data_IF_693820600635
#
_entry.id   IF_693820600635
#
_cell.length_a   1.000
_cell.length_b   1.000
_cell.length_c   1.000
_cell.angle_alpha   90.00
_cell.angle_beta   90.00
_cell.angle_gamma   90.00
#
_symmetry.space_group_name_H-M   'P 1'
#
loop_
_entity.id
_entity.type
_entity.pdbx_description
1 polymer ?
#
# COMPACT_ATOMS: atom_id res chain seq x y z
N UNK A 1 16.14 37.02 -22.65
CA UNK A 1 16.76 35.13 -22.64
C UNK A 1 17.93 34.71 -23.21
N UNK A 2 19.21 34.65 -22.56
CA UNK A 2 20.55 34.03 -23.32
C UNK A 2 19.89 32.75 -24.43
N UNK A 3 19.98 32.47 -25.37
CA UNK A 3 19.90 31.09 -26.37
C UNK A 3 20.01 30.04 -25.65
N UNK A 4 21.07 29.76 -24.81
CA UNK A 4 21.61 28.71 -24.10
C UNK A 4 20.36 28.76 -23.23
N UNK A 5 19.97 29.93 -22.35
CA UNK A 5 18.43 29.07 -21.12
C UNK A 5 17.37 28.94 -22.29
N UNK A 6 16.81 29.42 -23.07
CA UNK A 6 16.02 28.89 -24.37
C UNK A 6 16.19 27.40 -24.85
N UNK A 7 17.67 27.22 -24.91
CA UNK A 7 17.66 25.92 -25.56
C UNK A 7 17.65 24.53 -24.35
N UNK A 8 17.92 25.12 -22.81
CA UNK A 8 17.78 24.19 -21.75
C UNK A 8 16.48 23.91 -21.37
N UNK A 9 15.38 25.02 -21.54
CA UNK A 9 13.99 24.91 -21.86
C UNK A 9 12.86 24.30 -22.79
N UNK A 10 14.04 24.42 -23.76
CA UNK A 10 13.01 23.62 -25.14
C UNK A 10 13.64 21.74 -24.46
N UNK A 11 14.81 21.77 -24.24
CA UNK A 11 15.01 20.33 -23.31
C UNK A 11 14.46 19.60 -22.73
N UNK A 12 14.16 20.63 -21.99
CA UNK A 12 13.13 20.28 -20.58
C UNK A 12 11.65 19.90 -21.37
N UNK A 13 11.41 21.02 -22.01
CA UNK A 13 10.07 20.78 -22.14
C UNK A 13 9.98 19.54 -23.15
N UNK A 14 10.58 19.36 -24.09
CA UNK A 14 10.59 18.14 -24.73
C UNK A 14 10.71 16.82 -24.19
N UNK A 15 12.08 16.49 -23.28
CA UNK A 15 11.85 15.62 -21.95
C UNK A 15 10.83 15.56 -21.78
N UNK A 16 10.13 16.46 -20.97
CA UNK A 16 9.13 16.31 -20.04
C UNK A 16 7.44 16.05 -21.01
N UNK A 17 7.18 16.22 -22.21
CA UNK A 17 6.23 15.92 -22.76
C UNK A 17 6.61 14.56 -23.72
N UNK A 18 7.94 14.16 -23.41
CA UNK A 18 7.71 12.71 -24.18
C UNK A 18 7.65 10.98 -22.36
N UNK A 19 7.90 12.11 -21.38
CA UNK A 19 7.49 11.64 -20.57
C UNK A 19 6.61 11.17 -20.28
N UNK A 20 5.35 12.77 -20.33
CA UNK A 20 4.02 12.19 -20.27
C UNK A 20 3.26 11.19 -21.27
N UNK A 21 3.99 11.04 -22.50
CA UNK A 21 3.15 9.82 -23.08
C UNK A 21 3.82 8.94 -22.90
N UNK A 22 5.15 8.75 -22.67
CA UNK A 22 4.98 7.26 -22.12
C UNK A 22 4.80 6.79 -20.89
N UNK A 23 4.45 7.38 -19.64
CA UNK A 23 3.39 7.46 -18.68
C UNK A 23 1.84 7.19 -19.32
N UNK A 24 1.48 7.83 -19.86
CA UNK A 24 -0.25 7.62 -20.34
C UNK A 24 -0.61 6.40 -21.29
N UNK A 25 0.48 5.17 -21.53
CA UNK A 25 0.24 3.84 -21.88
C UNK A 25 0.87 2.85 -21.27
N UNK A 26 1.25 3.25 -20.03
CA UNK A 26 1.57 1.64 -19.25
C UNK A 26 0.68 0.64 -19.52
N UNK A 27 0.80 -0.62 -19.65
CA UNK A 27 0.26 -1.89 -19.78
C UNK A 27 -0.47 -1.85 -18.51
N UNK A 28 -1.59 -2.67 -18.77
CA UNK A 28 -2.49 -2.38 -17.43
C UNK A 28 -2.69 -4.07 -17.54
N UNK A 29 -2.10 -4.62 -16.08
CA UNK A 29 -1.59 -6.38 -15.21
C UNK A 29 -2.62 -6.35 -14.09
N UNK A 30 -2.97 -7.90 -14.78
CA UNK A 30 -4.00 -8.11 -14.04
C UNK A 30 -3.50 -8.99 -12.46
N UNK A 31 -4.14 -8.60 -11.42
CA UNK A 31 -3.82 -9.66 -10.38
C UNK A 31 -3.83 -11.12 -10.53
N UNK A 32 -2.33 -11.88 -10.14
CA UNK A 32 -2.44 -13.25 -10.49
C UNK A 32 -3.51 -14.17 -10.42
N UNK A 33 -4.85 -13.36 -9.33
CA UNK A 33 -5.13 -14.03 -8.71
C UNK A 33 -6.50 -12.93 -8.29
N UNK A 34 -7.66 -12.70 -8.77
CA UNK A 34 -8.28 -12.09 -8.44
C UNK A 34 -8.87 -11.96 -6.40
N UNK A 35 -8.38 -10.69 -5.65
CA UNK A 35 -9.34 -10.25 -4.45
C UNK A 35 -10.05 -11.25 -3.33
N UNK A 36 -11.25 -11.25 -4.59
CA UNK A 36 -12.44 -12.27 -4.52
C UNK A 36 -11.93 -13.32 -3.82
N UNK A 37 -10.74 -13.90 -3.79
CA UNK A 37 -10.57 -15.08 -4.01
C UNK A 37 -9.57 -15.42 -2.53
N UNK A 38 -9.73 -14.05 -1.71
CA UNK A 38 -8.59 -14.28 -1.19
C UNK A 38 -8.90 -14.74 -0.02
N UNK A 39 -8.11 -15.61 1.04
CA UNK A 39 -8.14 -16.65 1.72
C UNK A 39 -8.82 -15.75 2.91
N UNK A 40 -9.57 -16.30 3.80
CA UNK A 40 -10.30 -15.87 4.53
C UNK A 40 -9.69 -16.41 6.45
N UNK A 41 -8.83 -17.41 5.62
CA UNK A 41 -8.26 -18.50 7.04
C UNK A 41 -6.92 -18.13 6.77
N UNK A 42 -6.39 -17.75 7.78
CA UNK A 42 -4.87 -17.60 7.39
C UNK A 42 -3.75 -18.23 8.94
N UNK A 43 -3.43 -19.31 9.03
CA UNK A 43 -3.14 -20.30 9.96
C UNK A 43 -4.07 -20.16 11.30
N UNK A 44 -3.87 -19.22 12.27
CA UNK A 44 -4.76 -19.44 13.74
C UNK A 44 -5.66 -18.41 13.26
N UNK A 45 -5.86 -17.60 12.09
CA UNK A 45 -6.26 -15.91 11.62
C UNK A 45 -7.78 -16.35 10.69
N UNK A 46 -9.00 -15.88 11.60
CA UNK A 46 -10.13 -16.55 10.47
C UNK A 46 -10.71 -14.65 10.47
N UNK A 47 -10.91 -14.56 9.32
CA UNK A 47 -11.31 -13.86 8.45
C UNK A 47 -12.85 -13.48 8.20
N UNK A 48 -13.10 -11.98 8.42
CA UNK A 48 -14.68 -12.06 7.77
C UNK A 48 -14.56 -10.36 7.16
N UNK A 49 -15.23 -10.72 5.59
CA UNK A 49 -14.83 -9.82 5.09
C UNK A 49 -15.77 -8.39 5.28
N UNK A 50 -14.90 -7.53 4.57
CA UNK A 50 -16.01 -6.43 4.72
C UNK A 50 -16.18 -5.38 3.19
N UNK A 51 -17.21 -4.63 3.39
CA UNK A 51 -17.06 -3.82 1.72
C UNK A 51 -16.54 -3.04 2.12
N UNK A 52 -15.87 -2.10 1.18
CA UNK A 52 -15.76 -0.54 1.06
C UNK A 52 -16.57 0.33 1.15
N UNK A 53 -16.77 1.20 1.32
CA UNK A 53 -17.67 2.56 1.67
C UNK A 53 -17.22 2.94 -0.40
N UNK A 54 -18.52 3.37 -0.81
CA UNK A 54 -18.82 3.36 -2.27
C UNK A 54 -18.23 4.77 -2.20
N UNK A 55 -18.28 6.00 -1.44
CA UNK A 55 -17.61 7.09 -1.76
C UNK A 55 -15.58 6.93 -1.86
N UNK A 56 -15.41 6.07 -0.84
CA UNK A 56 -14.19 5.49 -0.65
C UNK A 56 -13.55 4.61 -1.90
N UNK A 57 -14.57 3.94 -2.59
CA UNK A 57 -14.16 3.27 -3.88
C UNK A 57 -14.11 3.86 -4.91
N UNK A 58 -15.11 5.04 -5.03
CA UNK A 58 -15.07 6.07 -5.84
C UNK A 58 -13.80 6.40 -6.39
N UNK A 59 -13.34 7.07 -4.82
CA UNK A 59 -12.06 8.23 -4.86
C UNK A 59 -11.04 7.56 -5.25
N UNK A 60 -10.51 6.22 -4.38
CA UNK A 60 -9.33 5.45 -4.60
C UNK A 60 -9.13 4.96 -6.29
N UNK A 61 -9.85 4.37 -7.42
CA UNK A 61 -9.77 4.51 -8.58
C UNK A 61 -9.52 2.67 -8.67
N UNK A 62 -9.37 1.89 -7.42
CA UNK A 62 -9.20 0.62 -7.06
C UNK A 62 -9.44 -0.32 -8.19
N UNK A 63 -8.94 -1.84 -8.56
CA UNK A 63 -9.56 -2.22 -9.61
C UNK A 63 -9.72 -3.69 -8.96
N UNK A 64 -9.46 -4.03 -8.25
CA UNK A 64 -9.39 -5.03 -7.40
C UNK A 64 -9.11 -5.43 -5.82
N UNK A 65 -9.79 -5.65 -4.74
CA UNK A 65 -9.45 -5.27 -3.40
C UNK A 65 -9.89 -6.84 -2.75
N UNK A 66 -9.35 -6.59 -1.11
CA UNK A 66 -10.03 -6.95 -0.12
C UNK A 66 -9.58 -5.98 1.00
N UNK A 67 -10.67 -6.27 1.58
CA UNK A 67 -10.60 -5.44 3.13
C UNK A 67 -11.69 -6.80 3.56
N UNK A 68 -10.85 -6.82 5.05
CA UNK A 68 -11.50 -8.11 6.00
C UNK A 68 -10.59 -7.64 7.27
N UNK A 69 -11.51 -7.92 8.71
CA UNK A 69 -11.25 -8.21 9.89
C UNK A 69 -10.99 -9.64 10.02
N UNK A 70 -9.65 -9.69 10.09
CA UNK A 70 -9.17 -10.85 10.97
C UNK A 70 -9.15 -10.92 12.41
N UNK A 71 -9.00 -12.17 12.94
CA UNK A 71 -9.37 -12.78 14.63
C UNK A 71 -8.59 -13.62 14.53
N UNK A 72 -7.93 -14.21 15.79
CA UNK A 72 -7.69 -15.11 16.30
C UNK A 72 -7.99 -15.29 18.35
N UNK A 73 -8.60 -14.37 18.43
CA UNK A 73 -9.24 -14.44 19.82
C UNK A 73 -9.58 -12.99 20.45
N UNK A 74 -10.16 -13.19 21.55
CA UNK A 74 -10.78 -11.77 22.02
C UNK A 74 -9.38 -10.58 22.22
N UNK A 75 -9.70 -9.41 21.39
CA UNK A 75 -8.57 -7.82 21.66
C UNK A 75 -7.80 -8.57 20.71
N UNK A 76 -7.73 -9.83 20.23
CA UNK A 76 -6.56 -9.93 19.27
C UNK A 76 -7.02 -9.85 17.58
N UNK A 77 -7.45 -8.51 17.16
CA UNK A 77 -7.77 -8.37 15.78
C UNK A 77 -6.70 -7.27 14.95
N UNK A 78 -7.18 -8.13 13.92
CA UNK A 78 -6.23 -6.53 12.38
C UNK A 78 -7.24 -6.95 11.33
N UNK A 79 -7.56 -5.19 10.96
CA UNK A 79 -8.12 -5.16 9.85
C UNK A 79 -7.24 -5.18 8.44
N UNK A 80 -7.26 -5.86 7.95
CA UNK A 80 -6.34 -5.41 6.29
C UNK A 80 -7.26 -5.12 5.34
N UNK A 81 -6.18 -3.81 4.56
CA UNK A 81 -7.06 -3.67 3.50
C UNK A 81 -5.66 -3.72 2.15
N UNK A 82 -5.86 -4.67 1.15
CA UNK A 82 -5.21 -4.44 0.48
C UNK A 82 -6.18 -4.00 -1.06
N UNK A 83 -5.52 -2.90 -1.69
CA UNK A 83 -5.87 -2.64 -2.49
C UNK A 83 -4.87 -2.70 -4.17
N UNK A 84 -5.99 -3.15 -5.40
CA UNK A 84 -4.55 -3.78 -6.07
C UNK A 84 -5.24 -2.60 -7.72
N UNK A 85 -3.62 -1.95 -8.10
CA UNK A 85 -4.00 -1.12 -9.23
C UNK A 85 -3.32 -1.52 -10.43
N UNK A 86 -3.97 -1.69 -11.67
CA UNK A 86 -3.83 -2.65 -13.07
C UNK A 86 -2.77 -1.75 -13.89
N UNK A 87 -3.18 -0.35 -13.25
CA UNK A 87 -2.24 0.73 -14.33
C UNK A 87 -2.59 2.09 -13.50
N UNK A 88 -1.24 2.69 -13.24
CA UNK A 88 -1.46 4.02 -12.39
C UNK A 88 -1.23 5.25 -13.31
N UNK A 89 -1.64 5.47 -14.80
CA UNK A 89 -1.37 6.14 -15.46
C UNK A 89 -2.54 7.26 -15.52
N UNK A 90 -3.73 7.12 -15.36
CA UNK A 90 -5.18 7.64 -15.23
C UNK A 90 -5.26 8.73 -13.98
N UNK A 91 -4.40 9.28 -13.32
CA UNK A 91 -4.66 9.99 -12.05
C UNK A 91 -4.46 9.09 -10.80
N UNK A 92 -5.05 7.37 -11.12
CA UNK A 92 -5.34 6.82 -9.79
C UNK A 92 -4.15 6.41 -9.26
N UNK A 93 -3.12 7.70 -8.37
CA UNK A 93 -2.34 7.42 -7.54
C UNK A 93 -2.67 6.49 -6.19
N UNK A 94 -2.23 6.12 -6.10
CA UNK A 94 -1.86 5.36 -4.25
C UNK A 94 -1.63 6.04 -3.44
N UNK A 95 -2.68 6.80 -2.88
CA UNK A 95 -2.65 7.54 -1.31
C UNK A 95 -2.51 6.56 -0.26
N UNK A 96 -1.37 7.20 0.70
CA UNK A 96 -1.04 6.69 1.74
C UNK A 96 -2.45 7.15 3.03
N UNK A 97 -2.22 6.06 3.82
CA UNK A 97 -3.27 6.67 4.94
C UNK A 97 -2.99 7.98 5.72
N UNK A 98 -1.63 8.63 5.50
CA UNK A 98 -0.88 9.72 6.10
C UNK A 98 -2.13 11.11 5.57
N UNK A 99 -2.83 10.64 4.23
CA UNK A 99 -3.72 11.48 3.35
C UNK A 99 -5.07 11.15 3.93
N UNK A 100 -5.54 10.07 4.16
CA UNK A 100 -6.81 9.71 4.20
C UNK A 100 -7.15 9.96 5.44
N UNK A 101 -6.55 9.58 6.47
CA UNK A 101 -6.75 8.83 8.08
C UNK A 101 -7.05 10.84 8.49
N UNK A 102 -6.56 11.72 8.49
CA UNK A 102 -6.62 12.95 9.21
C UNK A 102 -8.03 13.59 8.95
N UNK A 103 -8.60 13.18 7.72
CA UNK A 103 -10.22 13.29 6.79
C UNK A 103 -10.99 12.25 7.54
N UNK A 104 -10.92 11.23 8.40
CA UNK A 104 -11.36 10.22 8.47
C UNK A 104 -11.64 10.90 10.40
N UNK A 105 -11.02 12.15 11.29
CA UNK A 105 -10.88 12.67 12.07
C UNK A 105 -9.98 11.89 13.36
N UNK A 106 -8.60 11.05 12.60
CA UNK A 106 -7.64 10.56 13.32
C UNK A 106 -6.78 11.65 12.96
N UNK A 107 -5.87 11.38 14.42
CA UNK A 107 -4.92 12.21 14.56
C UNK A 107 -3.21 11.51 14.56
N UNK A 108 -2.60 11.89 13.47
CA UNK A 108 -1.15 11.13 12.93
C UNK A 108 -0.20 11.55 14.40
N UNK A 109 0.04 10.82 15.57
CA UNK A 109 0.87 11.07 16.81
C UNK A 109 2.58 11.07 16.31
N UNK A 110 2.53 9.79 15.34
CA UNK A 110 3.90 9.36 15.17
C UNK A 110 3.92 8.43 13.58
N UNK A 111 5.00 8.97 12.98
CA UNK A 111 5.10 8.28 11.93
C UNK A 111 6.91 7.50 11.65
N UNK A 112 7.07 6.20 11.50
CA UNK A 112 8.40 5.94 11.16
C UNK A 112 8.17 4.96 10.39
N UNK A 113 9.51 4.13 9.70
CA UNK A 113 10.19 3.64 8.68
C UNK A 113 10.46 2.18 9.62
N UNK A 114 10.20 1.20 9.87
CA UNK A 114 10.33 -0.17 10.90
C UNK A 114 10.44 -1.29 10.02
N UNK A 115 11.77 -2.17 10.47
CA UNK A 115 11.64 -3.89 10.07
C UNK A 115 11.08 -4.58 10.66
N UNK A 116 10.45 -5.56 10.02
CA UNK A 116 9.88 -6.39 10.36
C UNK A 116 10.02 -7.72 10.10
N UNK A 117 10.37 -8.80 10.76
CA UNK A 117 10.70 -10.08 10.51
C UNK A 117 9.51 -10.85 10.29
N UNK A 118 9.47 -11.83 8.73
CA UNK A 118 8.86 -12.73 8.81
C UNK A 118 9.47 -14.37 8.15
N UNK A 119 9.45 -14.96 9.49
CA UNK A 119 10.21 -16.31 9.56
C UNK A 119 9.79 -17.10 8.48
N UNK A 120 8.33 -16.88 7.96
CA UNK A 120 7.56 -17.78 7.24
C UNK A 120 7.98 -17.50 5.63
N UNK A 121 8.27 -16.14 5.25
CA UNK A 121 9.65 -16.20 4.03
C UNK A 121 10.31 -16.13 4.32
N UNK A 122 11.18 -16.12 5.42
CA UNK A 122 13.02 -16.43 5.58
C UNK A 122 13.30 -14.47 5.38
N UNK A 123 12.45 -13.65 5.36
CA UNK A 123 12.77 -12.09 4.93
C UNK A 123 12.66 -11.42 5.96
N UNK A 124 13.36 -9.84 5.95
CA UNK A 124 12.94 -8.91 6.84
C UNK A 124 12.24 -7.91 6.22
N UNK A 125 11.66 -7.35 6.19
CA UNK A 125 10.92 -6.26 4.91
C UNK A 125 10.80 -4.81 5.94
N UNK A 126 11.32 -3.89 5.25
CA UNK A 126 10.96 -2.42 5.87
C UNK A 126 9.33 -1.98 5.31
N UNK A 127 8.53 -1.60 6.70
CA UNK A 127 7.12 -1.01 6.20
C UNK A 127 7.12 0.10 6.75
N UNK A 128 6.03 0.60 6.32
CA UNK A 128 5.81 2.35 7.14
C UNK A 128 4.93 1.95 8.62
N UNK A 129 5.30 2.69 9.68
CA UNK A 129 4.37 2.39 10.93
C UNK A 129 4.16 3.93 11.22
N UNK A 130 2.63 4.20 11.54
CA UNK A 130 1.45 5.10 11.78
C UNK A 130 1.29 4.72 13.64
N UNK A 131 1.04 5.56 14.42
CA UNK A 131 0.29 5.42 15.52
C UNK A 131 -0.79 6.91 15.65
N UNK A 132 -1.66 6.26 15.40
CA UNK A 132 -3.02 7.07 15.06
C UNK A 132 -3.98 7.40 16.76
N UNK A 133 -4.50 8.03 16.86
CA UNK A 133 -5.15 9.22 17.77
C UNK A 133 -5.95 9.45 17.28
N UNK A 134 -7.32 9.36 17.89
CA UNK A 134 -8.62 9.63 17.69
C UNK A 134 -9.72 9.55 19.51
N UNK A 135 -10.14 10.89 19.92
CA UNK A 135 -10.86 11.14 20.91
C UNK A 135 -10.70 9.87 21.83
N UNK A 136 -9.00 10.35 22.23
CA UNK A 136 -8.44 8.98 23.29
C UNK A 136 -8.13 7.33 22.78
N UNK A 137 -8.77 7.31 21.83
CA UNK A 137 -8.44 5.80 21.11
C UNK A 137 -6.87 5.80 20.01
N UNK A 138 -6.10 4.54 20.63
CA UNK A 138 -5.42 5.02 19.74
C UNK A 138 -5.42 3.86 18.99
N UNK A 139 -4.51 3.75 17.98
CA UNK A 139 -4.54 2.72 16.83
C UNK A 139 -2.77 2.90 16.24
N UNK A 140 -2.19 1.20 16.15
CA UNK A 140 -0.86 1.27 15.11
C UNK A 140 -1.86 0.42 13.89
N UNK A 141 -1.11 1.36 12.99
CA UNK A 141 -1.15 1.18 11.48
C UNK A 141 0.09 0.67 10.68
N UNK A 142 0.46 -0.29 10.12
CA UNK A 142 1.15 -0.85 8.88
C UNK A 142 0.82 -0.73 7.95
N UNK A 143 1.78 -0.48 7.02
CA UNK A 143 1.71 -0.31 5.20
C UNK A 143 2.92 0.17 4.91
N UNK A 144 2.66 -0.49 3.02
CA UNK A 144 3.79 -0.35 2.47
C UNK A 144 3.06 -0.68 1.21
N UNK A 145 3.80 -0.06 -0.29
CA UNK A 145 3.23 -0.66 -1.31
C UNK A 145 4.58 -1.77 -1.87
N UNK A 146 3.55 -2.46 -2.74
CA UNK A 146 3.69 -4.24 -3.01
C UNK A 146 3.68 -4.21 -4.56
N UNK A 147 5.24 -3.69 -5.07
CA UNK A 147 4.97 -3.62 -6.42
C UNK A 147 6.33 -4.64 -6.82
N UNK A 148 6.02 -5.62 -8.19
CA UNK A 148 6.81 -6.03 -9.00
C UNK A 148 8.33 -6.95 -8.24
N UNK A 149 8.02 -7.57 -7.09
CA UNK A 149 8.03 -8.34 -5.95
C UNK A 149 8.86 -7.30 -4.95
N UNK A 150 8.80 -5.78 -5.44
CA UNK A 150 9.23 -5.17 -4.21
C UNK A 150 8.62 -4.44 -3.10
N UNK A 151 9.12 -4.42 -1.78
CA UNK A 151 8.29 -3.82 -0.46
C UNK A 151 8.47 -2.37 -0.71
N UNK A 152 7.83 -1.59 -0.58
CA UNK A 152 8.35 0.24 -0.49
C UNK A 152 7.28 0.84 0.75
N UNK A 153 8.27 1.33 1.72
CA UNK A 153 7.52 1.97 2.77
C UNK A 153 7.61 3.11 2.51
N UNK A 154 8.37 3.56 1.49
CA UNK A 154 8.04 5.43 1.09
C UNK A 154 7.42 5.77 0.15
N UNK A 155 6.45 6.81 0.63
CA UNK A 155 5.23 7.50 -0.55
C UNK A 155 6.53 8.15 -1.52
N UNK A 156 7.44 8.55 -1.78
CA UNK A 156 8.31 9.10 -2.21
C UNK A 156 9.03 7.78 -3.43
N UNK A 157 9.46 7.25 -2.78
CA UNK A 157 9.91 5.50 -3.46
C UNK A 157 9.33 5.25 -4.01
N UNK A 158 7.60 4.93 -3.89
CA UNK A 158 6.74 4.69 -5.01
C UNK A 158 6.51 5.20 -6.03
N UNK A 159 7.04 6.49 -5.69
CA UNK A 159 6.54 7.59 -7.13
C UNK A 159 7.82 7.44 -7.76
N UNK A 160 8.87 7.45 -7.23
CA UNK A 160 10.24 7.03 -8.28
C UNK A 160 9.94 5.46 -9.30
N UNK A 161 9.90 4.62 -8.23
CA UNK A 161 9.82 3.73 -8.49
C UNK A 161 8.89 3.24 -9.95
N UNK A 162 7.48 3.90 -9.78
CA UNK A 162 6.24 3.84 -10.83
C UNK A 162 7.00 5.13 -12.12
N UNK A 163 8.29 5.88 -11.74
CA UNK A 163 8.75 6.40 -13.18
C UNK A 163 9.38 5.53 -13.88
N UNK A 164 10.48 4.74 -12.78
CA UNK A 164 11.12 4.28 -13.44
C UNK A 164 10.56 2.74 -14.29
N UNK A 165 9.92 2.05 -13.77
CA UNK A 165 9.64 1.12 -14.17
C UNK A 165 8.31 1.48 -15.21
N UNK A 166 7.56 2.95 -15.39
CA UNK A 166 7.09 2.77 -16.19
C UNK A 166 8.04 3.12 -17.75
N UNK A 167 8.88 3.92 -17.65
CA UNK A 167 9.80 3.96 -18.48
C UNK A 167 10.34 2.44 -18.89
N UNK A 168 11.40 2.03 -17.76
CA UNK A 168 12.00 0.75 -18.47
C UNK A 168 11.09 -1.19 -18.51
N UNK A 169 9.44 -0.61 -18.05
CA UNK A 169 9.09 -2.18 -18.47
C UNK A 169 7.90 -1.54 -18.39
N UNK A 170 7.62 -0.61 -18.79
CA UNK A 170 6.28 0.07 -19.53
C UNK A 170 5.04 -0.69 -18.25
N UNK A 171 5.41 -0.56 -17.14
CA UNK A 171 4.13 -1.01 -16.09
C UNK A 171 4.44 0.03 -15.05
N UNK A 172 3.33 0.32 -14.46
CA UNK A 172 2.76 0.83 -13.43
C UNK A 172 1.87 -0.07 -12.27
N UNK A 173 1.81 -0.82 -12.42
CA UNK A 173 0.61 -1.60 -11.66
C UNK A 173 1.08 -2.08 -9.81
N UNK A 174 0.80 -2.61 -9.41
CA UNK A 174 0.88 -2.11 -8.10
C UNK A 174 -0.26 -2.61 -6.97
N UNK A 175 0.19 -2.88 -5.42
CA UNK A 175 -0.45 -2.51 -4.70
C UNK A 175 -0.37 -2.10 -3.52
N UNK A 176 -1.19 -1.96 -3.00
CA UNK A 176 -1.35 -1.16 -1.59
C UNK A 176 -1.68 -2.05 -0.36
N UNK A 177 -0.78 -2.43 0.55
CA UNK A 177 -1.31 -2.80 2.00
C UNK A 177 -1.13 -1.95 2.81
N UNK A 178 -2.29 -2.24 4.14
CA UNK A 178 -2.87 -1.49 5.07
C UNK A 178 -2.84 -2.61 5.86
N UNK A 179 -2.74 -2.96 7.25
CA UNK A 179 -2.79 -3.29 8.27
C UNK A 179 -3.09 -2.77 10.01
N UNK A 180 -4.19 -2.64 10.48
CA UNK A 180 -4.46 -2.07 11.46
C UNK A 180 -4.86 -2.74 12.56
N UNK A 181 -4.59 -2.40 13.80
CA UNK A 181 -4.80 -2.73 14.97
C UNK A 181 -4.95 -1.73 16.32
N UNK A 182 -6.31 -2.15 16.97
CA UNK A 182 -6.18 -1.11 18.21
C UNK A 182 -5.61 -1.15 19.19
N UNK A 183 -5.30 -0.31 19.90
CA UNK A 183 -4.08 -0.65 21.20
C UNK A 183 -4.72 -0.57 21.89
N UNK A 184 -5.06 -2.06 22.37
CA UNK A 184 -5.85 -2.18 23.94
C UNK A 184 -5.35 -2.17 25.13
N UNK A 185 -4.17 -2.92 25.08
CA UNK A 185 -2.64 -2.85 26.17
C UNK A 185 -1.92 -1.72 26.24
N UNK A 186 -1.10 -1.80 25.42
CA UNK A 186 0.23 -1.23 24.92
C UNK A 186 0.43 -1.37 23.44
N UNK A 187 1.23 -0.32 23.01
CA UNK A 187 1.78 -0.13 21.18
C UNK A 187 2.52 -1.23 21.25
N UNK A 188 3.45 -2.37 22.23
CA UNK A 188 4.66 -3.06 21.96
C UNK A 188 3.54 -4.20 21.65
N UNK A 189 2.44 -4.76 22.16
CA UNK A 189 1.69 -5.82 22.08
C UNK A 189 1.13 -5.82 21.00
N UNK A 190 0.60 -4.67 20.43
CA UNK A 190 -0.25 -4.11 19.63
C UNK A 190 0.42 -4.24 17.71
N UNK A 191 1.69 -4.02 18.15
CA UNK A 191 3.16 -4.30 17.22
C UNK A 191 3.49 -5.57 16.85
N UNK A 192 3.32 -6.04 18.02
CA UNK A 192 3.98 -8.05 18.09
C UNK A 192 2.37 -8.64 17.40
N UNK A 193 1.58 -8.16 17.51
CA UNK A 193 -0.16 -8.62 16.86
C UNK A 193 0.05 -8.45 15.48
N UNK A 194 0.39 -7.21 14.99
CA UNK A 194 0.62 -6.67 13.53
C UNK A 194 1.60 -7.60 12.71
N UNK A 195 2.80 -7.84 13.30
CA UNK A 195 3.80 -8.32 12.99
C UNK A 195 3.71 -9.89 12.77
N UNK A 196 2.86 -10.52 13.40
CA UNK A 196 2.21 -12.01 13.78
C UNK A 196 1.27 -12.07 12.17
N UNK A 197 0.85 -11.09 12.18
CA UNK A 197 -0.23 -10.99 10.90
C UNK A 197 0.45 -10.86 9.80
N UNK A 198 1.58 -9.98 9.67
CA UNK A 198 2.52 -9.82 8.48
C UNK A 198 3.07 -10.99 8.22
N UNK A 199 3.21 -11.87 8.73
CA UNK A 199 3.85 -13.02 8.59
C UNK A 199 3.15 -13.58 7.90
N UNK A 200 2.17 -14.45 8.81
CA UNK A 200 0.86 -15.32 8.04
C UNK A 200 0.66 -14.77 6.65
N UNK A 201 0.54 -13.66 6.24
CA UNK A 201 -0.57 -12.54 5.10
C UNK A 201 1.06 -12.42 3.80
N UNK A 202 1.74 -12.31 4.07
CA UNK A 202 2.68 -12.20 3.44
C UNK A 202 2.90 -13.01 2.15
N UNK A 203 3.32 -14.62 2.66
CA UNK A 203 3.29 -15.40 1.77
C UNK A 203 1.52 -15.43 0.36
N UNK A 204 1.21 -15.49 1.39
CA UNK A 204 -0.63 -15.27 0.21
C UNK A 204 -0.54 -14.11 -0.12
N UNK A 205 0.14 -12.84 -0.17
CA UNK A 205 0.17 -11.46 -0.80
C UNK A 205 0.79 -11.96 -2.28
N UNK A 206 1.91 -12.36 -2.24
CA UNK A 206 3.10 -12.61 -3.56
C UNK A 206 1.93 -13.90 -3.87
N UNK A 207 0.87 -14.70 -3.68
CA UNK A 207 0.41 -15.09 -4.79
C UNK A 207 -0.61 -14.20 -5.83
N UNK A 208 -0.96 -13.48 -4.69
CA UNK A 208 -2.24 -12.17 -5.49
C UNK A 208 -1.27 -11.45 -6.32
N UNK A 209 -0.36 -10.79 -6.21
CA UNK A 209 0.33 -9.69 -6.64
C UNK A 209 1.44 -9.91 -7.36
N UNK A 210 1.79 -9.42 -8.58
CA UNK A 210 2.77 -10.01 -9.79
C UNK A 210 4.00 -9.19 -9.84
N UNK A 211 4.80 -10.06 -9.88
CA UNK A 211 6.30 -9.90 -10.08
C UNK A 211 6.43 -8.58 -10.97
#
# INVERSE_FOLDING_TARGET
>A
MSPKHTAIIVILLISAAGLTTLFSHSERIKPNRPFSQFPLELGPWLGVSSQMDEKVYNILGVEDYIMANFSKGPGQAVNIYVGFYQSQSKGDLIHSPKNCMPGAGWNIVQSSVIPIDLPKSGKTIKIARLLLNKDGQKQVVYYWFHSRGRIISSEYMQKIWLVLDSITKNRTDGSFVRLIAPVIKNETETEVLLTQFADEVYPTLNQFIPN
#
